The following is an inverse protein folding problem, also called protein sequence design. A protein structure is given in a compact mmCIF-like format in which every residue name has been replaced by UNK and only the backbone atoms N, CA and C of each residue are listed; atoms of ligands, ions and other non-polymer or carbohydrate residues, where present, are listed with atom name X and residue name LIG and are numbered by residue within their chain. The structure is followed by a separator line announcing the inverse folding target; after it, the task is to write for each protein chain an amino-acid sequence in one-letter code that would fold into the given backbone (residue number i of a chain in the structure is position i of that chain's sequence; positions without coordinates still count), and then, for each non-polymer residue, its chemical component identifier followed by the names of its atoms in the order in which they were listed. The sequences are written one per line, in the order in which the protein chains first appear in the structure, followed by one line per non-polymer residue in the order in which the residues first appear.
data_IF_162362785248
#
_entry.id   IF_162362785248
#
_cell.length_a   1.000
_cell.length_b   1.000
_cell.length_c   1.000
_cell.angle_alpha   90.00
_cell.angle_beta   90.00
_cell.angle_gamma   90.00
#
_symmetry.space_group_name_H-M   'P 1'
#
loop_
_entity.id
_entity.type
_entity.pdbx_description
1 polymer ?
#
# COMPACT_ATOMS: atom_id res chain seq x y z
N UNK A 1 5.30 9.75 12.66
CA UNK A 1 5.67 8.99 12.28
C UNK A 1 4.23 9.29 10.52
N UNK A 2 5.27 8.46 9.35
CA UNK A 2 4.14 9.09 8.07
C UNK A 2 3.52 7.46 8.07
N UNK A 3 2.40 7.33 7.81
CA UNK A 3 1.79 6.02 7.79
C UNK A 3 1.55 5.54 6.03
N UNK A 4 1.77 4.10 5.54
CA UNK A 4 1.70 4.17 4.16
C UNK A 4 0.89 2.66 4.37
N UNK A 5 -0.14 2.73 3.31
CA UNK A 5 -0.77 2.01 3.07
C UNK A 5 -0.51 0.92 2.56
N UNK A 6 -0.04 -0.04 2.26
CA UNK A 6 0.16 -0.94 0.93
C UNK A 6 -0.72 -1.90 0.66
N UNK A 7 -1.21 -1.82 -0.83
CA UNK A 7 -2.42 -2.90 -1.65
C UNK A 7 -1.67 -3.46 -2.04
N UNK A 8 -1.74 -5.00 -1.85
CA UNK A 8 -0.52 -5.66 -2.48
C UNK A 8 -1.99 -7.42 -1.95
N UNK A 9 -1.40 -8.39 -3.68
CA UNK A 9 -2.07 -9.69 -2.56
C UNK A 9 -1.06 -10.36 -2.86
N UNK A 10 0.24 -10.33 -2.96
CA UNK A 10 1.22 -11.57 -2.70
C UNK A 10 1.94 -11.06 -1.43
N UNK A 11 1.82 -12.13 -0.73
CA UNK A 11 2.30 -12.50 0.89
C UNK A 11 3.74 -11.46 0.44
N UNK A 12 4.48 -12.17 -0.18
CA UNK A 12 5.96 -11.82 0.02
C UNK A 12 6.28 -10.39 -0.69
N UNK A 13 5.91 -10.23 -1.76
CA UNK A 13 6.07 -8.84 -1.85
C UNK A 13 5.03 -7.97 -0.40
N UNK A 14 4.24 -7.94 0.23
CA UNK A 14 3.66 -7.36 1.41
C UNK A 14 4.81 -7.50 2.33
N UNK A 15 5.63 -8.54 2.69
CA UNK A 15 6.57 -8.60 3.64
C UNK A 15 7.83 -7.43 2.95
N UNK A 16 8.09 -7.93 2.31
CA UNK A 16 9.27 -6.89 1.37
C UNK A 16 8.94 -5.49 1.73
N UNK A 17 8.08 -5.26 1.27
CA UNK A 17 7.95 -3.53 1.14
C UNK A 17 7.58 -3.44 2.75
N UNK A 18 6.78 -3.83 3.27
CA UNK A 18 6.49 -3.44 4.69
C UNK A 18 7.96 -3.43 5.36
N UNK A 19 8.94 -4.73 5.76
CA UNK A 19 10.08 -4.34 5.91
C UNK A 19 11.15 -2.94 5.54
N UNK A 20 10.59 -3.09 4.02
CA UNK A 20 11.87 -1.88 3.69
C UNK A 20 11.15 -0.72 3.93
N UNK A 21 9.75 -0.59 4.46
CA UNK A 21 9.48 0.78 4.35
C UNK A 21 9.32 1.34 6.27
N UNK A 22 9.37 0.06 6.78
CA UNK A 22 9.56 0.37 8.31
C UNK A 22 10.91 0.62 8.99
N UNK A 23 11.70 -0.45 7.98
CA UNK A 23 13.25 0.40 8.28
C UNK A 23 13.74 1.75 8.16
N UNK A 24 12.66 1.94 6.91
CA UNK A 24 13.23 3.49 6.67
C UNK A 24 12.56 4.68 7.79
N UNK A 25 11.78 4.26 8.47
CA UNK A 25 10.96 4.93 9.59
C UNK A 25 9.54 5.15 9.49
N UNK A 26 8.82 4.31 8.38
CA UNK A 26 7.47 4.75 8.14
C UNK A 26 6.82 3.58 9.26
N UNK A 27 5.39 3.93 9.65
CA UNK A 27 4.33 2.92 9.88
C UNK A 27 3.68 2.50 8.19
N UNK A 28 2.72 1.57 8.78
CA UNK A 28 2.74 0.34 7.49
C UNK A 28 1.37 -0.64 7.54
N UNK A 29 0.46 -0.41 6.82
CA UNK A 29 -0.59 -0.93 6.77
C UNK A 29 -0.72 -1.71 6.07
N UNK A 30 -0.97 -3.16 5.88
CA UNK A 30 -1.83 -3.91 4.32
C UNK A 30 -2.82 -4.50 4.57
N UNK A 31 -3.09 -3.99 2.63
CA UNK A 31 -4.53 -4.58 2.36
C UNK A 31 -4.11 -5.88 1.05
N UNK A 32 -4.95 -6.79 1.28
CA UNK A 32 -4.61 -7.65 0.04
C UNK A 32 -5.28 -7.62 -1.05
N UNK A 33 -6.48 -6.56 -1.20
CA UNK A 33 -6.74 -6.43 -2.65
C UNK A 33 -7.42 -4.93 -2.52
N UNK A 34 -8.30 -4.51 -3.20
CA UNK A 34 -8.94 -2.96 -3.15
C UNK A 34 -10.02 -2.44 -1.82
N UNK A 35 -11.14 -3.58 -2.15
CA UNK A 35 -12.24 -3.77 -1.12
C UNK A 35 -11.16 -3.47 0.63
N UNK A 36 -10.37 -4.02 0.76
CA UNK A 36 -9.73 -4.58 2.17
C UNK A 36 -8.96 -2.57 1.75
N UNK A 37 -8.13 -2.24 0.90
CA UNK A 37 -7.61 -1.53 1.02
C UNK A 37 -8.86 -0.02 1.05
N UNK A 38 -9.59 0.06 0.68
CA UNK A 38 -10.60 1.02 1.10
C UNK A 38 -11.39 1.41 2.28
N UNK A 39 -11.95 0.07 2.55
CA UNK A 39 -12.10 -0.51 3.91
C UNK A 39 -10.98 0.43 5.15
N UNK A 40 -10.10 0.44 4.97
CA UNK A 40 -8.94 0.71 5.61
C UNK A 40 -8.29 2.25 5.35
N UNK A 41 -8.41 2.55 4.06
CA UNK A 41 -8.53 3.78 4.16
C UNK A 41 -9.51 4.94 4.49
N UNK A 42 -10.53 3.83 4.91
CA UNK A 42 -11.74 4.96 5.19
C UNK A 42 -11.98 4.62 6.87
N UNK A 43 -11.40 3.86 7.27
CA UNK A 43 -11.24 3.34 8.76
C UNK A 43 -10.27 4.58 9.60
N UNK A 44 -9.02 5.50 8.57
CA UNK A 44 -7.90 5.50 9.39
C UNK A 44 -7.36 6.39 8.09
N UNK A 45 -6.44 7.74 8.85
CA UNK A 45 -5.85 8.55 7.51
C UNK A 45 -4.61 7.72 7.36
N UNK A 46 -4.14 7.74 5.91
CA UNK A 46 -2.98 6.89 5.41
C UNK A 46 -2.36 8.50 5.26
N UNK A 47 -0.85 8.57 5.04
CA UNK A 47 -0.21 9.75 4.00
C UNK A 47 0.24 9.13 2.59
N UNK A 48 0.30 7.81 2.66
CA UNK A 48 0.70 7.47 1.31
C UNK A 48 -0.42 5.83 0.73
N UNK A 49 -0.76 5.84 0.20
CA UNK A 49 -1.28 4.56 -0.73
C UNK A 49 -0.09 3.99 -1.55
N UNK A 50 0.19 2.79 -1.32
CA UNK A 50 0.87 2.06 -2.22
C UNK A 50 0.93 1.03 -3.17
N UNK A 51 0.07 0.86 -4.06
CA UNK A 51 -0.27 -0.23 -4.90
C UNK A 51 1.17 -0.95 -5.18
N UNK A 52 0.16 -1.85 -6.30
CA UNK A 52 0.85 -3.19 -6.51
C UNK A 52 1.21 -2.30 -8.10
N UNK A 53 2.60 -2.44 -8.26
CA UNK A 53 2.49 -1.87 -9.71
C UNK A 53 2.93 -2.99 -11.08
N UNK A 54 2.68 -4.18 -10.62
CA UNK A 54 2.93 -5.14 -11.36
C UNK A 54 1.65 -5.02 -12.61
N UNK A 55 0.65 -4.51 -12.77
CA UNK A 55 -1.07 -5.04 -13.19
C UNK A 55 -0.20 -4.23 -14.63
N UNK A 56 -0.31 -5.23 -15.37
CA UNK A 56 -0.04 -5.08 -16.58
C UNK A 56 -0.93 -4.19 -17.19
N UNK A 57 -2.45 -3.60 -16.79
CA UNK A 57 -3.29 -2.60 -17.65
C UNK A 57 -3.37 -1.41 -17.07
N UNK A 58 -2.55 -1.15 -15.75
CA UNK A 58 -2.70 0.00 -14.96
C UNK A 58 -1.28 0.66 -14.85
N UNK A 59 -1.95 1.90 -15.10
CA UNK A 59 -0.45 2.70 -14.15
C UNK A 59 -0.24 2.63 -13.46
N UNK A 60 0.50 2.31 -12.40
CA UNK A 60 0.39 2.67 -10.83
C UNK A 60 1.24 4.24 -10.33
N UNK A 61 1.18 4.76 -11.42
CA UNK A 61 1.41 6.06 -11.43
C UNK A 61 0.29 7.06 -11.32
N UNK A 62 -0.24 6.85 -12.19
CA UNK A 62 -2.06 7.21 -12.22
C UNK A 62 -3.07 7.06 -11.01
N UNK A 63 -2.75 5.39 -10.64
CA UNK A 63 -3.46 5.20 -9.61
C UNK A 63 -3.13 6.11 -7.95
N UNK A 64 -1.97 6.23 -8.11
CA UNK A 64 -1.20 6.86 -6.69
C UNK A 64 -1.50 7.98 -6.42
N UNK A 65 -1.39 8.58 -7.87
CA UNK A 65 -1.64 10.23 -7.90
C UNK A 65 -3.34 10.64 -7.46
N UNK A 66 -4.23 9.62 -7.50
CA UNK A 66 -5.58 9.85 -7.16
C UNK A 66 -6.22 9.80 -6.54
#
# INVERSE_FOLDING_TARGET
MKHILIVEDELDIQELLRTYLEDAGYGTSVAGDGVAALSMFHAQPFDLVLLDLMLPEMNGFDVCRK
#
